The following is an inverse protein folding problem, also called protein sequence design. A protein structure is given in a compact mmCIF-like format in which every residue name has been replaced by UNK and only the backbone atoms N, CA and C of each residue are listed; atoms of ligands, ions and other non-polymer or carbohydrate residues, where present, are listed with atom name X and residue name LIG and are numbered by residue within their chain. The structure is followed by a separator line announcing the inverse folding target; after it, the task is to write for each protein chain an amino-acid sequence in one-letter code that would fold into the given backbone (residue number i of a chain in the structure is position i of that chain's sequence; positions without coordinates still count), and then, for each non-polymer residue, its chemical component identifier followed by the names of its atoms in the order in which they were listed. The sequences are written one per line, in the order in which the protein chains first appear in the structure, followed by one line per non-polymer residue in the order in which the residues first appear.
data_IF_068412119149
#
_entry.id   IF_068412119149
#
_cell.length_a   1.000
_cell.length_b   1.000
_cell.length_c   1.000
_cell.angle_alpha   90.00
_cell.angle_beta   90.00
_cell.angle_gamma   90.00
#
_symmetry.space_group_name_H-M   'P 1'
#
loop_
_entity.id
_entity.type
_entity.pdbx_description
1 polymer ?
#
# COMPACT_ATOMS: atom_id res chain seq x y z
N UNK A 1 3.95 15.27 -3.93
CA UNK A 1 5.64 14.65 -3.17
C UNK A 1 6.18 15.25 -4.88
N UNK A 2 7.56 15.72 -4.20
CA UNK A 2 8.20 16.32 -5.02
C UNK A 2 9.08 15.77 -6.17
N UNK A 3 8.80 13.62 -5.94
CA UNK A 3 9.86 13.00 -7.15
C UNK A 3 11.41 13.42 -6.85
N UNK A 4 11.59 13.60 -5.91
CA UNK A 4 13.14 14.23 -6.06
C UNK A 4 14.17 13.10 -5.45
N UNK A 5 13.51 12.26 -4.60
CA UNK A 5 13.54 10.98 -3.87
C UNK A 5 13.50 9.89 -4.45
N UNK A 6 14.41 8.31 -4.55
CA UNK A 6 14.40 7.08 -4.94
C UNK A 6 13.64 6.66 -4.14
N UNK A 7 12.33 5.89 -3.76
CA UNK A 7 11.87 5.57 -2.85
C UNK A 7 12.06 3.63 -2.98
N UNK A 8 11.55 2.82 -1.68
CA UNK A 8 11.45 1.50 -1.82
C UNK A 8 10.61 1.41 -2.13
N UNK A 9 9.81 0.28 -2.90
CA UNK A 9 8.33 0.15 -3.27
C UNK A 9 8.02 -1.48 -3.07
N UNK A 10 6.98 -1.60 -1.94
CA UNK A 10 6.13 -2.91 -1.73
C UNK A 10 4.95 -3.24 -2.54
N UNK A 11 5.11 -3.93 -2.82
CA UNK A 11 3.73 -5.40 -2.97
C UNK A 11 3.33 -5.54 -2.33
N UNK A 12 2.07 -5.52 -1.40
CA UNK A 12 1.12 -6.46 -0.37
C UNK A 12 -0.35 -6.90 -0.79
N UNK A 13 -0.05 -8.21 -0.41
CA UNK A 13 -1.34 -8.73 -0.80
C UNK A 13 -2.43 -8.45 0.20
N UNK A 14 -3.21 -8.22 -0.08
CA UNK A 14 -4.46 -7.23 0.92
C UNK A 14 -5.45 -8.30 1.73
N UNK A 15 -5.34 -9.93 1.41
CA UNK A 15 -5.47 -10.70 2.01
C UNK A 15 -5.04 -11.53 2.62
N UNK A 16 -4.10 -11.86 1.87
CA UNK A 16 -2.44 -12.84 3.17
C UNK A 16 -2.02 -11.79 4.01
N UNK A 17 -1.89 -10.20 3.82
CA UNK A 17 -1.34 -9.60 4.44
C UNK A 17 0.19 -9.88 4.38
N UNK A 18 0.28 -10.54 3.03
CA UNK A 18 2.25 -10.59 2.66
C UNK A 18 2.66 -10.01 1.77
N UNK A 19 3.64 -9.62 1.95
CA UNK A 19 4.44 -8.69 0.67
C UNK A 19 4.82 -9.89 -0.46
N UNK A 20 4.37 -9.46 -1.41
CA UNK A 20 4.81 -10.32 -2.60
C UNK A 20 5.58 -10.04 -3.38
N UNK A 21 6.02 -8.47 -3.47
CA UNK A 21 7.30 -7.95 -3.97
C UNK A 21 7.44 -6.94 -3.07
N UNK A 22 8.87 -6.92 -3.42
CA UNK A 22 9.59 -5.78 -2.42
C UNK A 22 11.21 -5.46 -3.34
N UNK A 23 11.18 -4.22 -3.44
CA UNK A 23 12.24 -3.29 -4.24
C UNK A 23 12.72 -2.44 -3.66
N UNK A 24 13.97 -2.58 -2.68
CA UNK A 24 14.85 -1.50 -2.53
C UNK A 24 15.60 -1.10 -2.75
N UNK A 25 15.41 0.14 -2.90
CA UNK A 25 15.80 1.45 -3.98
C UNK A 25 17.29 2.16 -3.40
N UNK A 26 18.47 2.75 -3.91
CA UNK A 26 19.47 3.52 -3.72
C UNK A 26 18.67 4.82 -3.18
N UNK A 27 18.76 4.91 -1.96
CA UNK A 27 18.71 5.78 -1.29
C UNK A 27 19.87 7.22 -1.48
N UNK A 28 19.88 8.08 -2.32
CA UNK A 28 21.29 8.97 -2.20
C UNK A 28 20.56 10.08 -1.08
N UNK A 29 19.60 10.46 -0.97
CA UNK A 29 19.78 11.58 -0.27
C UNK A 29 17.96 11.65 0.10
N UNK A 30 17.98 12.34 1.51
CA UNK A 30 17.00 12.52 2.79
C UNK A 30 16.46 13.87 2.82
N UNK A 31 15.22 14.32 2.74
CA UNK A 31 14.77 15.67 3.23
C UNK A 31 14.92 15.66 4.80
N UNK A 32 15.48 16.42 5.37
CA UNK A 32 15.76 17.13 6.96
C UNK A 32 15.11 18.35 7.46
N UNK A 33 14.68 18.84 8.32
CA UNK A 33 14.12 20.05 8.79
C UNK A 33 15.45 20.60 9.36
N UNK A 34 15.88 21.99 9.23
CA UNK A 34 16.97 22.78 9.42
C UNK A 34 16.37 23.45 10.76
N UNK A 35 16.53 23.50 11.44
CA UNK A 35 16.21 24.60 12.65
C UNK A 35 17.00 25.67 12.41
N UNK A 36 18.23 25.74 11.97
CA UNK A 36 19.11 26.98 11.77
C UNK A 36 18.53 27.98 11.10
N UNK A 37 18.09 27.14 9.69
CA UNK A 37 17.74 27.79 8.55
C UNK A 37 16.08 28.06 8.79
N UNK A 38 15.18 27.30 9.37
CA UNK A 38 14.11 26.76 9.79
C UNK A 38 13.22 26.55 8.44
N UNK A 39 14.26 25.64 7.32
CA UNK A 39 13.20 25.00 6.47
C UNK A 39 13.57 23.15 6.29
N UNK A 40 12.74 22.55 5.35
CA UNK A 40 13.19 21.54 4.83
C UNK A 40 14.93 21.60 3.83
N UNK A 41 15.36 21.08 4.27
CA UNK A 41 16.82 20.69 3.49
C UNK A 41 17.03 19.78 2.86
N UNK A 42 17.87 19.26 1.70
CA UNK A 42 17.96 17.54 1.27
C UNK A 42 19.49 17.68 1.92
N UNK A 43 19.86 15.86 2.18
CA UNK A 43 21.03 16.08 2.94
C UNK A 43 21.34 15.03 2.14
N UNK A 44 22.93 14.74 1.81
CA UNK A 44 23.37 13.39 1.61
C UNK A 44 22.90 12.21 2.51
N UNK A 45 22.12 10.53 2.14
CA UNK A 45 22.41 9.66 3.51
C UNK A 45 23.73 8.75 3.03
N UNK A 46 24.32 8.59 4.23
CA UNK A 46 24.96 7.57 4.46
C UNK A 46 25.34 6.45 3.33
N UNK A 47 26.43 6.19 2.81
CA UNK A 47 26.55 4.63 2.00
C UNK A 47 26.13 3.59 2.83
N UNK A 48 26.09 3.32 3.83
CA UNK A 48 25.69 2.04 4.64
C UNK A 48 23.81 2.29 4.95
N UNK A 49 23.47 3.09 4.97
CA UNK A 49 21.78 3.53 4.74
C UNK A 49 21.11 3.98 3.76
N UNK A 50 21.97 4.09 2.56
CA UNK A 50 21.50 3.88 1.25
C UNK A 50 20.80 2.83 1.01
N UNK A 51 21.34 1.95 0.81
CA UNK A 51 20.68 0.50 0.93
C UNK A 51 19.90 -0.42 1.85
N UNK A 52 19.75 0.56 2.80
CA UNK A 52 19.07 -0.41 3.79
C UNK A 52 17.23 -0.10 3.36
N UNK A 53 16.65 -1.21 3.59
CA UNK A 53 15.04 -1.14 3.39
C UNK A 53 14.73 -0.33 4.49
N UNK A 54 14.06 1.26 4.17
CA UNK A 54 13.30 2.28 4.98
C UNK A 54 12.42 1.74 5.70
N UNK A 55 11.85 0.57 5.54
CA UNK A 55 10.73 -0.15 6.51
C UNK A 55 10.57 -1.29 7.14
N UNK A 56 10.64 -2.02 8.27
CA UNK A 56 10.49 -2.89 8.83
C UNK A 56 9.27 -3.67 8.43
N UNK A 57 9.15 -4.88 8.38
CA UNK A 57 7.69 -5.77 7.87
C UNK A 57 6.76 -5.41 8.51
N UNK A 58 7.31 -5.06 10.06
CA UNK A 58 6.24 -4.98 11.28
C UNK A 58 5.12 -4.17 10.35
N UNK A 59 5.87 -3.02 10.00
CA UNK A 59 5.56 -1.55 10.05
C UNK A 59 4.62 -1.62 8.68
N UNK A 60 5.04 -2.89 7.59
CA UNK A 60 4.02 -2.70 6.38
C UNK A 60 3.30 -3.47 6.30
N UNK A 61 2.88 -4.29 7.49
CA UNK A 61 2.07 -5.10 7.46
C UNK A 61 0.63 -4.36 8.55
N UNK A 62 1.35 -3.19 9.53
CA UNK A 62 0.22 -2.04 10.36
C UNK A 62 -0.51 -1.31 9.20
N UNK A 63 0.85 -0.49 7.98
CA UNK A 63 0.32 0.31 7.13
C UNK A 63 -0.78 -0.20 6.26
N UNK A 64 -0.95 -1.75 5.81
CA UNK A 64 -1.95 -2.25 5.09
C UNK A 64 -3.09 -2.16 5.86
N UNK A 65 -3.25 -2.53 7.10
CA UNK A 65 -4.28 -2.48 8.01
C UNK A 65 -4.58 -1.45 8.16
N UNK A 66 -4.30 -0.44 8.27
CA UNK A 66 -4.55 1.21 8.68
C UNK A 66 -5.24 1.26 7.18
N UNK A 67 -4.58 1.65 5.95
CA UNK A 67 -5.03 1.33 4.41
C UNK A 67 -6.16 0.98 4.37
N UNK A 68 -6.64 -0.60 4.52
CA UNK A 68 -7.57 -1.07 4.49
C UNK A 68 -8.68 -0.60 5.15
N UNK A 69 -8.66 -0.01 6.28
CA UNK A 69 -9.42 0.47 7.36
C UNK A 69 -9.86 1.97 6.61
N UNK A 70 -9.09 2.46 6.13
CA UNK A 70 -9.33 3.89 5.23
C UNK A 70 -9.84 3.66 4.08
N UNK A 71 -9.38 2.44 3.33
CA UNK A 71 -10.68 2.01 2.25
C UNK A 71 -11.94 1.81 2.53
N UNK A 72 -12.08 0.79 3.42
CA UNK A 72 -13.50 0.53 3.71
C UNK A 72 -14.25 1.65 4.34
N UNK A 73 -13.50 2.98 4.79
CA UNK A 73 -14.17 4.04 5.48
C UNK A 73 -14.96 4.85 4.09
N UNK A 74 -13.87 5.42 3.19
CA UNK A 74 -14.39 5.90 2.36
C UNK A 74 -14.76 4.92 1.04
N UNK A 75 -15.43 3.37 0.89
CA UNK A 75 -16.13 2.94 0.18
C UNK A 75 -14.90 2.78 -1.51
N UNK A 76 -14.21 3.52 -1.46
CA UNK A 76 -13.19 3.06 -2.60
C UNK A 76 -11.86 3.18 -2.80
N UNK A 77 -10.75 3.05 -3.83
CA UNK A 77 -9.22 2.69 -3.94
C UNK A 77 -9.09 4.36 -2.96
N UNK A 78 -8.29 4.46 -2.35
CA UNK A 78 -7.71 5.92 -1.80
C UNK A 78 -5.79 5.42 -2.26
N UNK A 79 -5.42 6.91 -2.19
CA UNK A 79 -3.99 7.33 -2.25
C UNK A 79 -3.73 7.54 -0.57
N UNK A 80 -3.15 7.14 -0.15
CA UNK A 80 -2.65 7.32 1.34
C UNK A 80 -1.26 8.19 1.05
N UNK A 81 -1.37 9.56 1.93
CA UNK A 81 0.36 9.61 2.69
C UNK A 81 0.16 9.47 4.04
N UNK A 82 1.19 9.21 4.85
CA UNK A 82 1.59 8.58 6.19
C UNK A 82 2.69 9.26 6.72
N UNK A 83 3.28 9.04 7.76
CA UNK A 83 4.63 9.40 8.17
C UNK A 83 4.72 8.38 9.36
N UNK A 84 6.35 8.15 9.77
CA UNK A 84 6.89 7.35 10.80
C UNK A 84 7.57 8.18 11.61
N UNK A 85 7.03 8.27 13.18
CA UNK A 85 7.88 9.25 13.77
C UNK A 85 8.63 8.40 14.57
N UNK A 86 9.73 8.45 14.64
CA UNK A 86 10.95 7.28 15.46
C UNK A 86 10.65 7.79 16.89
N UNK A 87 9.82 8.60 17.49
CA UNK A 87 9.96 8.95 19.19
C UNK A 87 9.27 8.52 19.46
N UNK A 88 8.14 8.12 18.82
CA UNK A 88 6.98 7.39 19.09
C UNK A 88 7.06 5.52 18.92
N UNK A 89 6.24 4.85 20.35
CA UNK A 89 6.56 3.65 20.05
C UNK A 89 6.06 2.83 19.09
N UNK A 90 6.26 2.23 18.07
CA UNK A 90 5.21 1.11 17.35
C UNK A 90 4.18 -0.10 17.64
N UNK A 91 2.92 0.22 17.41
CA UNK A 91 2.66 1.06 15.89
C UNK A 91 1.99 2.45 16.44
N UNK A 92 2.02 3.16 17.62
CA UNK A 92 1.60 4.67 17.70
C UNK A 92 2.18 5.56 17.08
N UNK A 93 3.23 5.14 16.08
CA UNK A 93 4.07 5.88 15.42
C UNK A 93 3.96 6.35 14.25
N UNK A 94 2.64 5.60 13.63
CA UNK A 94 2.30 5.77 12.47
C UNK A 94 1.22 6.80 12.05
N UNK A 95 1.59 7.96 11.60
CA UNK A 95 0.36 9.06 11.04
C UNK A 95 0.31 9.00 10.07
N UNK A 96 -0.88 8.93 9.51
CA UNK A 96 -1.93 9.00 8.42
C UNK A 96 -1.95 10.79 8.34
N UNK A 97 -1.38 11.28 7.06
CA UNK A 97 -0.80 12.91 6.65
C UNK A 97 -2.27 13.43 5.28
N UNK A 98 -2.55 12.33 4.56
CA UNK A 98 -3.38 12.65 3.81
C UNK A 98 -4.00 11.75 3.11
N UNK A 99 -5.12 11.68 2.93
CA UNK A 99 -5.71 10.41 2.77
C UNK A 99 -7.38 10.92 1.53
N UNK A 100 -6.61 10.15 0.17
CA UNK A 100 -7.66 10.85 -1.33
C UNK A 100 -8.01 9.66 -2.05
N UNK A 101 -9.59 9.50 -2.74
CA UNK A 101 -9.89 8.77 -4.04
C UNK A 101 -8.44 8.54 -4.72
N UNK A 102 -8.25 7.37 -4.73
CA UNK A 102 -7.30 7.07 -6.06
C UNK A 102 -7.76 7.64 -7.41
N UNK A 103 -7.02 8.30 -8.65
CA UNK A 103 -7.81 8.73 -8.97
C UNK A 103 -8.14 8.10 -10.82
N UNK A 104 -7.93 6.89 -10.92
CA UNK A 104 -7.37 5.49 -12.10
C UNK A 104 -8.84 4.86 -11.37
N UNK A 105 -8.57 4.16 -10.59
CA UNK A 105 -9.60 2.83 -9.87
C UNK A 105 -10.76 3.30 -9.13
N UNK A 106 -10.86 4.43 -8.58
CA UNK A 106 -12.16 5.19 -7.57
C UNK A 106 -13.25 5.27 -9.03
N UNK A 107 -12.55 5.78 -9.77
CA UNK A 107 -13.31 6.50 -10.99
C UNK A 107 -13.86 5.24 -11.61
N UNK A 108 -13.62 3.85 -11.66
CA UNK A 108 -13.89 2.93 -12.36
C UNK A 108 -15.19 2.61 -11.60
N UNK A 109 -16.18 2.43 -12.28
CA UNK A 109 -17.60 1.60 -11.66
C UNK A 109 -17.64 0.25 -11.48
N UNK A 110 -17.53 -0.13 -10.78
CA UNK A 110 -17.23 -1.23 -10.12
C UNK A 110 -18.47 -2.48 -10.96
N UNK A 111 -18.07 -3.36 -12.14
CA UNK A 111 -18.94 -3.78 -12.83
C UNK A 111 -18.77 -5.31 -12.04
N UNK A 112 -19.73 -6.06 -11.88
CA UNK A 112 -20.14 -7.60 -11.13
C UNK A 112 -19.31 -8.38 -11.94
N UNK A 113 -18.10 -8.75 -11.96
CA UNK A 113 -17.82 -9.83 -12.28
C UNK A 113 -18.30 -11.32 -12.96
N UNK A 114 -19.27 -11.03 -12.07
CA UNK A 114 -20.01 -12.66 -12.16
C UNK A 114 -21.40 -11.98 -12.91
N UNK A 115 -21.32 -10.88 -13.20
CA UNK A 115 -22.69 -10.58 -13.88
C UNK A 115 -24.02 -10.34 -13.36
N UNK A 116 -25.34 -10.23 -14.07
CA UNK A 116 -26.46 -10.24 -13.04
C UNK A 116 -26.28 -11.22 -12.51
N UNK A 117 -25.64 -12.37 -12.25
CA UNK A 117 -26.16 -13.85 -11.59
C UNK A 117 -25.81 -13.80 -10.32
N UNK A 118 -26.97 -14.60 -9.04
CA UNK A 118 -26.22 -14.77 -7.92
C UNK A 118 -25.69 -15.37 -7.40
N UNK A 119 -24.52 -15.98 -6.48
CA UNK A 119 -24.03 -16.92 -6.28
C UNK A 119 -24.00 -18.31 -6.57
N UNK A 120 -25.91 -18.30 -6.14
CA UNK A 120 -26.64 -19.71 -6.19
C UNK A 120 -26.47 -19.91 -7.49
N UNK A 121 -26.87 -19.36 -8.46
CA UNK A 121 -26.98 -19.25 -9.95
C UNK A 121 -25.87 -19.97 -10.36
N UNK A 122 -24.25 -19.75 -10.07
CA UNK A 122 -23.11 -19.69 -10.49
C UNK A 122 -22.59 -21.43 -9.81
N UNK A 123 -23.49 -21.57 -8.50
CA UNK A 123 -23.06 -22.63 -8.05
C UNK A 123 -23.60 -23.56 -8.49
N UNK A 124 -24.56 -23.78 -9.33
CA UNK A 124 -26.18 -24.60 -10.06
C UNK A 124 -25.24 -24.77 -11.15
N UNK A 125 -24.57 -23.68 -11.96
CA UNK A 125 -24.11 -23.63 -13.09
C UNK A 125 -23.03 -24.78 -13.56
N UNK A 126 -22.18 -24.39 -11.58
CA UNK A 126 -20.71 -25.46 -12.13
C UNK A 126 -21.53 -26.78 -11.70
N UNK A 127 -22.35 -26.92 -10.79
CA UNK A 127 -22.91 -28.35 -10.90
C UNK A 127 -23.26 -28.77 -12.08
N UNK A 128 -24.00 -28.40 -12.71
CA UNK A 128 -24.74 -29.05 -14.06
C UNK A 128 -23.64 -28.91 -14.91
N UNK A 129 -22.57 -28.46 -15.05
CA UNK A 129 -21.49 -28.40 -16.04
C UNK A 129 -20.83 -30.11 -15.64
N UNK A 130 -21.65 -31.30 -16.80
CA UNK A 130 -20.85 -32.72 -16.74
C UNK A 130 -19.41 -32.41 -17.03
N UNK A 131 -18.74 -33.09 -16.01
CA UNK A 131 -17.48 -33.56 -16.10
C UNK A 131 -17.76 -34.63 -17.53
N UNK A 132 -16.75 -34.76 -18.76
CA UNK A 132 -16.85 -35.68 -19.93
C UNK A 132 -15.65 -36.56 -19.22
N UNK A 133 -15.74 -37.65 -18.47
CA UNK A 133 -15.20 -38.67 -17.95
C UNK A 133 -14.86 -39.08 -19.30
N UNK A 134 -13.57 -39.24 -20.34
CA UNK A 134 -12.91 -39.96 -21.28
C UNK A 134 -12.55 -41.27 -20.88
N UNK A 135 -13.47 -42.20 -21.74
CA UNK A 135 -12.80 -43.51 -21.34
C UNK A 135 -11.69 -43.70 -21.67
#
# INVERSE_FOLDING_TARGET
VSGSVNPDKFTVDKVVMETTDKIVSTKQIESVFDPEVGEVVNVDIDRTRQSKCCLEDREVKELVRISKEIEKHYGCPMDIEWAIDKNFPFPKNIFIVQARPETVWSQRKAEPIIGNKSGYQLLMEQAMKRIKIQE
#
